data_IF_247885726652
#
_entry.id   IF_247885726652
#
_cell.length_a   1.000
_cell.length_b   1.000
_cell.length_c   1.000
_cell.angle_alpha   90.00
_cell.angle_beta   90.00
_cell.angle_gamma   90.00
#
_symmetry.space_group_name_H-M   'P 1'
#
loop_
_entity.id
_entity.type
_entity.pdbx_description
1 polymer ?
#
# COMPACT_ATOMS: atom_id res chain seq x y z
N UNK A 1 15.17 6.57 -7.23
CA UNK A 1 13.76 6.67 -7.62
C UNK A 1 13.40 8.30 -7.07
N UNK A 2 12.68 8.39 -7.97
CA UNK A 2 12.34 9.70 -7.93
C UNK A 2 11.10 9.97 -7.03
N UNK A 3 11.37 10.57 -6.16
CA UNK A 3 9.85 10.25 -4.92
C UNK A 3 8.86 11.67 -5.13
N UNK A 4 9.26 12.27 -6.04
CA UNK A 4 8.14 12.97 -6.56
C UNK A 4 6.93 12.20 -6.80
N UNK A 5 5.53 12.33 -6.21
CA UNK A 5 4.29 11.67 -6.48
C UNK A 5 3.74 12.27 -7.89
N UNK A 6 4.87 13.11 -8.72
CA UNK A 6 4.32 14.16 -9.91
C UNK A 6 5.57 13.53 -11.05
N UNK A 7 5.65 13.01 -12.27
CA UNK A 7 6.64 12.91 -13.03
C UNK A 7 6.18 14.33 -13.97
N UNK A 8 7.63 14.98 -14.70
CA UNK A 8 7.47 16.18 -14.88
C UNK A 8 7.40 15.93 -16.16
N UNK A 9 7.73 14.84 -17.03
CA UNK A 9 7.56 14.43 -18.46
C UNK A 9 6.67 13.89 -18.52
N UNK A 10 5.54 13.68 -17.68
CA UNK A 10 4.39 13.43 -18.19
C UNK A 10 2.94 14.46 -18.38
N UNK A 11 3.51 15.25 -17.02
CA UNK A 11 2.98 16.65 -17.03
C UNK A 11 3.48 17.50 -18.21
N UNK A 12 4.47 17.41 -18.58
CA UNK A 12 4.20 18.28 -19.78
C UNK A 12 3.92 17.45 -21.39
N UNK A 13 3.91 16.28 -21.13
CA UNK A 13 3.10 15.41 -22.21
C UNK A 13 1.59 15.59 -22.06
N UNK A 14 1.14 16.00 -20.99
CA UNK A 14 -0.18 16.03 -20.89
C UNK A 14 -0.82 17.27 -21.78
N UNK A 15 0.02 18.58 -21.04
CA UNK A 15 -0.25 19.99 -21.31
C UNK A 15 0.03 20.17 -22.73
N UNK A 16 1.27 19.53 -23.88
CA UNK A 16 1.35 19.43 -24.97
C UNK A 16 0.03 18.88 -25.61
N UNK A 17 -0.65 17.88 -25.32
CA UNK A 17 -1.94 17.08 -26.07
C UNK A 17 -3.37 17.60 -25.69
N UNK A 18 -3.35 18.14 -24.60
CA UNK A 18 -4.58 18.67 -23.98
C UNK A 18 -4.46 20.44 -22.97
N UNK A 19 -3.45 20.78 -23.31
CA UNK A 19 -3.35 22.41 -22.64
C UNK A 19 -3.17 22.01 -21.31
N UNK A 20 -4.13 23.17 -20.79
CA UNK A 20 -4.28 23.16 -19.47
C UNK A 20 -5.79 22.60 -18.93
N UNK A 21 -6.61 22.85 -19.98
CA UNK A 21 -7.62 21.63 -19.66
C UNK A 21 -7.66 20.79 -18.78
N UNK A 22 -8.93 20.27 -17.61
CA UNK A 22 -8.89 19.10 -16.51
C UNK A 22 -7.48 18.93 -16.38
N UNK A 23 -6.36 19.63 -16.08
CA UNK A 23 -5.35 19.61 -15.27
C UNK A 23 -5.57 19.19 -13.87
N UNK A 24 -6.66 19.88 -13.32
CA UNK A 24 -7.04 19.16 -11.61
C UNK A 24 -7.33 17.46 -11.74
N UNK A 25 -8.28 17.63 -12.61
CA UNK A 25 -8.26 15.94 -12.58
C UNK A 25 -7.11 15.07 -13.49
N UNK A 26 -6.36 15.27 -14.01
CA UNK A 26 -5.09 14.82 -14.28
C UNK A 26 -4.21 14.52 -12.87
N UNK A 27 -4.20 16.02 -12.10
CA UNK A 27 -3.21 15.45 -11.01
C UNK A 27 -3.95 14.87 -9.76
N UNK A 28 -5.12 15.14 -9.69
CA UNK A 28 -6.28 14.11 -8.71
C UNK A 28 -5.89 12.63 -8.97
N UNK A 29 -5.91 12.43 -10.98
CA UNK A 29 -5.79 11.02 -11.01
C UNK A 29 -4.20 10.54 -10.44
N UNK A 30 -3.23 11.13 -11.21
CA UNK A 30 -1.65 10.92 -10.80
C UNK A 30 -1.32 10.52 -9.57
N UNK A 31 -2.33 11.80 -8.53
CA UNK A 31 -1.25 11.18 -7.30
C UNK A 31 -2.25 10.40 -6.40
N UNK A 32 -3.85 9.97 -6.77
CA UNK A 32 -4.16 8.90 -6.14
C UNK A 32 -3.91 7.55 -7.07
N UNK A 33 -3.22 7.34 -7.91
CA UNK A 33 -2.29 6.10 -8.44
C UNK A 33 -2.30 5.34 -7.41
N UNK A 34 -1.68 5.22 -5.98
CA UNK A 34 -0.89 4.84 -5.21
C UNK A 34 -2.19 3.86 -4.69
N UNK A 35 -3.28 4.74 -4.58
CA UNK A 35 -4.23 4.03 -3.53
C UNK A 35 -4.74 2.89 -4.01
N UNK A 36 -4.58 2.19 -5.78
CA UNK A 36 -5.16 1.11 -6.19
C UNK A 36 -3.97 -0.13 -6.41
N UNK A 37 -2.78 0.89 -5.55
CA UNK A 37 -1.42 -0.15 -5.44
C UNK A 37 -1.55 -1.72 -4.73
N UNK A 38 -2.14 -2.89 -4.77
CA UNK A 38 -1.52 -4.06 -3.97
C UNK A 38 -0.52 -4.42 -3.86
N UNK A 39 -0.32 -4.05 -2.40
CA UNK A 39 1.26 -4.50 -1.87
C UNK A 39 1.10 -5.73 -0.64
N UNK A 40 1.77 -6.89 -1.56
CA UNK A 40 2.25 -7.75 -0.80
C UNK A 40 3.47 -8.17 0.27
N UNK A 41 3.42 -7.74 1.37
CA UNK A 41 4.55 -8.82 2.41
C UNK A 41 4.63 -9.38 3.06
N UNK A 42 5.74 -10.41 2.56
CA UNK A 42 5.75 -11.80 2.88
C UNK A 42 7.00 -11.72 4.42
N UNK A 43 6.16 -12.27 6.07
CA UNK A 43 6.84 -12.28 6.90
C UNK A 43 6.77 -13.52 7.48
N UNK A 44 8.46 -13.84 7.58
CA UNK A 44 8.95 -15.24 8.10
C UNK A 44 9.20 -14.70 9.20
N UNK A 45 9.36 -16.15 10.41
CA UNK A 45 10.60 -16.10 11.87
C UNK A 45 9.38 -17.33 12.80
N UNK A 46 10.40 -17.85 13.68
CA UNK A 46 9.40 -18.85 14.25
C UNK A 46 8.32 -18.78 14.89
N UNK A 47 7.53 -20.06 15.20
CA UNK A 47 5.92 -20.28 15.63
C UNK A 47 6.48 -19.56 17.00
N UNK A 48 5.25 -18.41 17.38
CA UNK A 48 5.34 -17.46 18.41
C UNK A 48 6.36 -16.29 18.59
N UNK A 49 7.03 -15.99 17.07
CA UNK A 49 7.77 -14.83 17.07
C UNK A 49 6.71 -13.47 17.14
N UNK A 50 5.89 -13.40 17.05
CA UNK A 50 4.95 -12.24 16.96
C UNK A 50 4.44 -11.75 15.67
N UNK A 51 4.63 -12.49 15.04
CA UNK A 51 4.75 -12.10 12.97
C UNK A 51 2.79 -11.77 12.67
N UNK A 52 1.68 -12.05 13.85
CA UNK A 52 0.37 -11.61 13.98
C UNK A 52 0.41 -10.15 14.44
N UNK A 53 1.21 -10.31 15.52
CA UNK A 53 1.04 -8.84 16.15
C UNK A 53 1.48 -8.17 15.72
N UNK A 54 2.70 -8.00 15.13
CA UNK A 54 3.55 -6.93 14.08
C UNK A 54 2.40 -6.25 13.37
N UNK A 55 1.68 -7.63 11.91
CA UNK A 55 0.94 -7.44 10.98
C UNK A 55 -0.20 -6.42 11.66
N UNK A 56 -0.90 -6.79 12.91
CA UNK A 56 -2.43 -5.93 13.20
C UNK A 56 -1.44 -4.78 13.39
N UNK A 57 -0.57 -4.54 14.52
CA UNK A 57 0.48 -2.99 14.71
C UNK A 57 0.47 -2.26 13.18
N UNK A 58 1.24 -2.77 12.55
CA UNK A 58 0.90 -1.78 11.33
C UNK A 58 -0.47 -1.57 10.76
N UNK A 59 -0.94 -2.36 10.84
CA UNK A 59 -2.37 -1.90 10.14
C UNK A 59 -3.43 -1.06 11.11
N UNK A 60 -3.00 -0.88 12.30
CA UNK A 60 -3.55 -0.16 13.01
C UNK A 60 -4.75 -1.37 13.98
N UNK A 61 -5.14 -2.38 13.89
CA UNK A 61 -6.01 -3.34 13.92
C UNK A 61 -5.57 -3.91 15.65
N UNK A 62 -6.40 -3.88 16.85
CA UNK A 62 -6.63 -5.15 17.69
C UNK A 62 -6.52 -6.24 17.55
N UNK A 63 -6.16 -7.12 18.67
CA UNK A 63 -6.36 -8.55 18.42
C UNK A 63 -7.42 -9.26 18.61
N UNK A 64 -8.58 -8.44 19.13
CA UNK A 64 -9.81 -8.53 18.70
C UNK A 64 -10.23 -8.00 17.86
N UNK A 65 -10.26 -7.49 16.62
CA UNK A 65 -10.52 -6.90 15.55
C UNK A 65 -10.76 -8.55 14.60
N UNK A 66 -12.04 -8.04 13.85
CA UNK A 66 -12.51 -9.67 12.70
C UNK A 66 -11.63 -9.50 11.92
N UNK A 67 -10.59 -8.44 11.39
CA UNK A 67 -10.01 -8.57 10.42
C UNK A 67 -8.25 -8.91 10.76
N UNK A 68 -8.30 -8.84 11.67
CA UNK A 68 -7.03 -9.27 12.96
C UNK A 68 -6.33 -10.30 11.92
N UNK A 69 -4.72 -10.08 11.89
CA UNK A 69 -3.99 -11.58 11.08
C UNK A 69 -4.27 -12.75 12.19
N UNK A 70 -4.63 -13.68 12.03
CA UNK A 70 -5.02 -15.21 13.07
C UNK A 70 -4.15 -15.73 13.73
N UNK A 71 -3.45 -15.66 14.32
CA UNK A 71 -2.54 -16.40 15.24
C UNK A 71 -2.55 -18.16 15.07
N UNK A 72 -1.23 -17.94 13.90
CA UNK A 72 -0.99 -19.25 13.60
C UNK A 72 -0.32 -19.91 14.32
N UNK A 73 -0.62 -21.13 15.19
CA UNK A 73 0.34 -21.45 16.38
C UNK A 73 1.29 -22.20 15.94
N UNK A 74 1.24 -23.06 14.54
CA UNK A 74 2.01 -23.77 13.84
C UNK A 74 1.97 -23.09 12.76
N UNK A 75 2.70 -22.13 12.23
CA UNK A 75 3.04 -21.70 10.79
C UNK A 75 4.28 -20.86 11.10
N UNK A 76 5.22 -21.07 9.80
CA UNK A 76 6.61 -20.81 10.18
C UNK A 76 6.72 -19.09 9.15
N UNK A 77 5.65 -19.15 8.13
CA UNK A 77 5.47 -18.35 7.46
C UNK A 77 3.70 -17.32 7.70
N UNK A 78 3.98 -16.08 7.68
CA UNK A 78 2.54 -15.28 7.17
C UNK A 78 2.65 -14.24 6.04
N UNK A 79 1.51 -14.33 5.16
CA UNK A 79 1.38 -13.61 4.65
C UNK A 79 0.26 -12.87 4.43
N UNK A 80 0.14 -11.15 4.79
CA UNK A 80 -0.68 -10.75 5.53
C UNK A 80 -1.08 -9.63 3.87
N UNK A 81 -1.88 -9.63 3.57
CA UNK A 81 -2.94 -8.23 2.67
C UNK A 81 -2.83 -7.41 3.24
N UNK A 82 -2.16 -6.27 3.10
CA UNK A 82 -1.97 -4.74 3.90
C UNK A 82 -3.25 -3.80 3.47
N UNK A 83 -4.62 -4.12 2.63
CA UNK A 83 -5.39 -3.59 2.33
C UNK A 83 -6.88 -4.49 3.60
#
# INVERSE_FOLDING_TARGET
>A
MDFTGINLEEVKEYVDRNGVSNIEEFFKKTLDRWQNIEVNIGITGDSGAGKSSFINAIRGLDDDDEKAAEVGVNRDHFRANML
#
